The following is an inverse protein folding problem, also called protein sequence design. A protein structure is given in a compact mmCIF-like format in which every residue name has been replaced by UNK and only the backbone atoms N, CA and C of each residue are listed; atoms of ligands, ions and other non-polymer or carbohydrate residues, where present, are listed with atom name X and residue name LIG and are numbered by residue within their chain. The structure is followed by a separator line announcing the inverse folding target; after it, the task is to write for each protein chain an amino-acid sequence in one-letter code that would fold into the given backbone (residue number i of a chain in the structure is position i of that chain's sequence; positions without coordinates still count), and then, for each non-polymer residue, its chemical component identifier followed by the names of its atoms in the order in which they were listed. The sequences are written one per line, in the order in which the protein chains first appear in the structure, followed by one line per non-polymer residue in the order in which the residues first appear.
data_IF_194168286776
#
_entry.id   IF_194168286776
#
_cell.length_a   1.000
_cell.length_b   1.000
_cell.length_c   1.000
_cell.angle_alpha   90.00
_cell.angle_beta   90.00
_cell.angle_gamma   90.00
#
_symmetry.space_group_name_H-M   'P 1'
#
loop_
_entity.id
_entity.type
_entity.pdbx_description
1 polymer ?
#
# COMPACT_ATOMS: atom_id res chain seq x y z
N UNK A 1 61.66 -12.86 -44.39
CA UNK A 1 60.26 -13.38 -43.90
C UNK A 1 59.83 -13.25 -42.40
N UNK A 2 58.60 -12.25 -42.70
CA UNK A 2 57.88 -11.86 -41.51
C UNK A 2 58.70 -11.43 -39.89
N UNK A 3 58.29 -10.44 -39.33
CA UNK A 3 56.99 -9.61 -39.15
C UNK A 3 56.24 -10.25 -37.84
N UNK A 4 56.47 -8.95 -36.88
CA UNK A 4 55.51 -9.18 -35.88
C UNK A 4 56.34 -8.66 -34.56
N UNK A 5 56.13 -7.47 -33.97
CA UNK A 5 54.94 -6.81 -33.39
C UNK A 5 54.64 -7.18 -31.71
N UNK A 6 55.32 -6.01 -31.07
CA UNK A 6 55.09 -5.69 -29.97
C UNK A 6 53.72 -6.32 -29.08
N UNK A 7 53.27 -7.06 -28.59
CA UNK A 7 52.80 -7.34 -27.38
C UNK A 7 53.52 -6.45 -25.84
N UNK A 8 52.08 -5.49 -26.03
CA UNK A 8 51.43 -4.23 -25.05
C UNK A 8 50.77 -5.05 -24.10
N UNK A 9 50.96 -5.40 -22.72
CA UNK A 9 50.11 -5.51 -21.75
C UNK A 9 50.52 -5.29 -21.09
N UNK A 10 50.90 -4.26 -20.77
CA UNK A 10 50.80 -3.73 -19.24
C UNK A 10 49.62 -3.49 -18.62
N UNK A 11 49.61 -3.92 -17.17
CA UNK A 11 48.69 -2.92 -16.22
C UNK A 11 47.00 -3.16 -17.04
N UNK A 12 46.80 -4.17 -17.22
CA UNK A 12 44.92 -3.92 -16.42
C UNK A 12 45.14 -4.15 -14.67
N UNK A 13 44.81 -2.64 -14.19
CA UNK A 13 43.88 -2.87 -13.15
C UNK A 13 43.22 -3.43 -12.29
N UNK A 14 43.27 -4.83 -11.33
CA UNK A 14 42.21 -5.37 -11.03
C UNK A 14 41.20 -4.46 -10.25
N UNK A 15 40.11 -4.22 -11.07
CA UNK A 15 39.16 -3.86 -10.78
C UNK A 15 38.55 -4.35 -10.13
N UNK A 16 37.87 -3.73 -8.79
CA UNK A 16 37.45 -4.48 -7.32
C UNK A 16 36.02 -4.56 -7.74
N UNK A 17 35.47 -5.28 -8.20
CA UNK A 17 34.26 -5.62 -8.84
C UNK A 17 33.05 -5.55 -6.86
N UNK A 18 32.51 -4.36 -7.32
CA UNK A 18 31.42 -4.50 -5.91
C UNK A 18 31.25 -6.19 -5.33
N UNK A 19 31.43 -6.82 -4.69
CA UNK A 19 31.52 -7.91 -4.09
C UNK A 19 30.10 -7.90 -3.72
N UNK A 20 29.01 -9.15 -4.37
CA UNK A 20 27.80 -9.73 -4.17
C UNK A 20 27.71 -9.29 -2.28
N UNK A 21 27.20 -8.24 -2.07
CA UNK A 21 26.71 -7.82 -0.28
C UNK A 21 26.84 -9.44 0.31
N UNK A 22 27.30 -10.13 0.82
CA UNK A 22 26.79 -11.73 1.29
C UNK A 22 26.16 -11.54 2.34
N UNK A 23 24.91 -11.53 1.72
CA UNK A 23 23.59 -11.41 3.51
C UNK A 23 23.92 -12.08 4.91
N UNK A 24 25.15 -11.63 5.30
CA UNK A 24 24.97 -11.79 6.79
C UNK A 24 23.66 -12.01 7.48
N UNK A 25 23.02 -12.55 7.62
CA UNK A 25 22.10 -12.55 8.31
C UNK A 25 22.21 -12.88 9.67
N UNK A 26 22.65 -11.99 10.66
CA UNK A 26 22.77 -11.98 11.81
C UNK A 26 22.13 -11.45 12.64
N UNK A 27 20.53 -11.96 12.46
CA UNK A 27 19.45 -12.07 13.83
C UNK A 27 19.36 -13.50 13.64
N UNK A 28 18.43 -13.84 14.74
CA UNK A 28 17.82 -15.08 14.54
C UNK A 28 16.68 -15.12 13.67
N UNK A 29 16.36 -14.35 12.72
CA UNK A 29 14.70 -14.27 12.19
C UNK A 29 14.94 -15.94 11.69
N UNK A 30 13.82 -16.54 11.97
CA UNK A 30 13.36 -17.84 11.46
C UNK A 30 12.54 -17.30 10.30
N UNK A 31 12.24 -17.57 9.31
CA UNK A 31 10.79 -17.51 8.72
C UNK A 31 9.66 -18.10 9.64
N UNK A 32 8.81 -17.33 9.97
CA UNK A 32 7.72 -18.39 11.33
C UNK A 32 7.49 -19.24 9.93
N UNK A 33 7.04 -20.27 10.38
CA UNK A 33 6.11 -21.82 9.79
C UNK A 33 5.23 -21.25 8.94
N UNK A 34 4.95 -21.63 7.98
CA UNK A 34 3.64 -21.86 6.99
C UNK A 34 2.84 -22.48 8.08
N UNK A 35 1.96 -21.15 8.24
CA UNK A 35 0.63 -21.57 8.72
C UNK A 35 -0.64 -22.47 7.78
N UNK A 36 -1.25 -23.02 8.63
CA UNK A 36 -2.55 -23.61 7.69
C UNK A 36 -3.61 -22.48 7.27
N UNK A 37 -4.09 -22.73 6.07
CA UNK A 37 -4.67 -21.64 5.76
C UNK A 37 -5.70 -21.68 6.37
N UNK A 38 -6.37 -22.25 7.38
CA UNK A 38 -7.83 -21.70 8.43
C UNK A 38 -7.26 -21.06 9.63
N UNK A 39 -5.89 -21.08 9.85
CA UNK A 39 -5.43 -20.05 11.17
C UNK A 39 -5.19 -18.82 10.41
N UNK A 40 -4.76 -18.59 9.17
CA UNK A 40 -4.69 -17.28 8.55
C UNK A 40 -5.78 -16.72 8.33
N UNK A 41 -7.37 -17.91 8.09
CA UNK A 41 -8.25 -16.78 7.49
C UNK A 41 -8.97 -16.73 8.91
N UNK A 42 -8.69 -17.17 9.99
CA UNK A 42 -9.28 -17.13 11.33
C UNK A 42 -8.36 -15.73 11.76
N UNK A 43 -7.28 -15.74 11.94
CA UNK A 43 -6.66 -14.57 12.43
C UNK A 43 -6.87 -13.06 11.63
N UNK A 44 -7.10 -13.54 10.23
CA UNK A 44 -7.84 -12.26 9.18
C UNK A 44 -9.44 -11.54 9.52
N UNK A 45 -10.02 -12.65 9.98
CA UNK A 45 -11.27 -12.28 10.45
C UNK A 45 -11.40 -11.83 11.94
N UNK A 46 -10.39 -12.06 13.13
CA UNK A 46 -10.28 -11.29 13.98
C UNK A 46 -10.01 -9.72 13.92
N UNK A 47 -9.28 -9.52 12.99
CA UNK A 47 -8.32 -8.67 12.98
C UNK A 47 -9.71 -7.45 11.90
N UNK A 48 -10.62 -8.14 11.43
CA UNK A 48 -11.44 -7.76 10.20
C UNK A 48 -12.34 -7.18 11.19
N UNK A 49 -13.12 -8.36 12.05
CA UNK A 49 -14.13 -7.88 13.38
C UNK A 49 -13.72 -6.50 14.29
N UNK A 50 -12.61 -6.52 14.64
CA UNK A 50 -12.10 -5.44 15.18
C UNK A 50 -11.69 -4.28 14.65
N UNK A 51 -11.40 -4.28 13.10
CA UNK A 51 -11.33 -3.20 12.94
C UNK A 51 -12.82 -2.52 12.35
N UNK A 52 -13.73 -3.76 11.88
CA UNK A 52 -15.72 -3.22 11.65
C UNK A 52 -15.73 -2.49 12.85
N UNK A 53 -15.56 -3.13 14.27
CA UNK A 53 -15.72 -2.31 15.47
C UNK A 53 -15.36 -0.96 15.58
N UNK A 54 -14.24 -0.43 14.92
CA UNK A 54 -14.00 1.20 15.02
C UNK A 54 -14.81 1.96 14.17
N UNK A 55 -15.17 3.55 14.33
CA UNK A 55 -15.99 4.00 14.01
C UNK A 55 -16.03 4.20 12.37
N UNK A 56 -14.53 4.47 12.01
CA UNK A 56 -14.41 4.71 10.81
C UNK A 56 -14.61 3.26 9.53
N UNK A 57 -14.30 2.10 10.48
CA UNK A 57 -14.44 0.57 9.57
C UNK A 57 -16.19 0.08 9.74
N UNK A 58 -16.38 0.52 10.54
CA UNK A 58 -17.80 0.71 10.27
C UNK A 58 -18.35 1.16 9.35
N UNK A 59 -18.45 2.61 9.69
CA UNK A 59 -19.15 3.75 8.03
C UNK A 59 -19.00 3.26 6.62
N UNK A 60 -17.80 2.82 6.90
CA UNK A 60 -16.56 2.33 5.40
C UNK A 60 -17.29 0.79 5.18
N UNK A 61 -17.85 -0.14 6.09
CA UNK A 61 -18.13 -1.15 5.66
C UNK A 61 -19.72 -0.64 5.27
N UNK A 62 -20.90 -0.12 6.36
CA UNK A 62 -22.10 -0.09 6.18
C UNK A 62 -22.13 0.95 4.09
N UNK A 63 -21.29 1.81 4.40
CA UNK A 63 -21.46 2.49 2.46
C UNK A 63 -20.52 1.26 2.12
N UNK A 64 -19.99 0.65 1.89
CA UNK A 64 -19.32 -0.76 0.96
C UNK A 64 -20.97 -1.66 0.72
N UNK A 65 -21.56 -1.70 1.65
CA UNK A 65 -23.12 -2.58 1.97
C UNK A 65 -23.96 -1.83 1.41
N UNK A 66 -24.24 -0.48 1.25
CA UNK A 66 -25.42 0.28 0.12
C UNK A 66 -24.85 0.14 -1.00
N UNK A 67 -23.54 0.31 -1.64
CA UNK A 67 -22.97 0.11 -2.41
C UNK A 67 -22.97 -1.10 -3.77
N UNK A 68 -23.25 -2.37 -2.91
CA UNK A 68 -23.26 -3.45 -3.08
C UNK A 68 -25.19 -3.69 -2.99
N UNK A 69 -25.83 -2.97 -2.35
CA UNK A 69 -27.56 -3.64 -1.80
C UNK A 69 -28.26 -2.53 -3.05
N UNK A 70 -27.68 -1.73 -4.13
CA UNK A 70 -28.33 -0.61 -4.86
C UNK A 70 -27.70 -1.41 -5.99
N UNK A 71 -26.48 -1.69 -5.82
CA UNK A 71 -26.08 -1.95 -7.27
C UNK A 71 -26.54 -3.27 -7.58
N UNK A 72 -26.42 -4.32 -6.86
CA UNK A 72 -27.75 -5.70 -7.03
C UNK A 72 -28.99 -5.56 -6.97
N UNK A 73 -29.72 -4.62 -6.71
CA UNK A 73 -30.84 -4.05 -7.27
C UNK A 73 -31.03 -4.00 -8.73
N UNK A 74 -30.16 -2.69 -9.31
CA UNK A 74 -29.88 -2.37 -10.57
C UNK A 74 -29.72 -3.89 -11.12
N UNK A 75 -29.04 -4.66 -11.02
CA UNK A 75 -28.75 -5.44 -11.88
C UNK A 75 -30.23 -6.61 -12.01
N UNK A 76 -30.41 -6.73 -10.65
CA UNK A 76 -31.79 -7.72 -10.51
C UNK A 76 -32.78 -6.81 -11.55
N UNK A 77 -32.78 -5.68 -11.62
CA UNK A 77 -33.92 -5.03 -12.37
C UNK A 77 -33.27 -4.64 -13.91
N UNK A 78 -32.38 -4.99 -14.38
CA UNK A 78 -31.92 -5.45 -15.71
C UNK A 78 -31.87 -6.64 -16.24
N UNK A 79 -31.56 -7.53 -15.17
CA UNK A 79 -31.98 -9.00 -15.34
C UNK A 79 -33.55 -9.56 -15.86
N UNK A 80 -34.24 -8.61 -15.46
CA UNK A 80 -35.44 -7.96 -15.74
C UNK A 80 -36.13 -9.45 -14.38
N UNK A 81 -35.89 -9.63 -13.32
CA UNK A 81 -36.10 -10.48 -12.49
C UNK A 81 -37.16 -9.86 -11.67
N UNK A 82 -37.69 -9.09 -11.74
CA UNK A 82 -39.06 -8.23 -10.99
C UNK A 82 -40.63 -8.03 -12.76
N UNK A 83 -41.08 -8.84 -12.84
CA UNK A 83 -41.78 -9.27 -13.51
C UNK A 83 -43.01 -8.30 -13.06
N UNK A 84 -43.30 -8.06 -11.95
CA UNK A 84 -44.50 -7.54 -11.30
C UNK A 84 -44.36 -6.12 -11.31
N UNK A 85 -43.32 -5.66 -11.68
CA UNK A 85 -43.21 -4.24 -12.23
C UNK A 85 -43.22 -3.38 -13.58
N UNK A 86 -43.60 -4.58 -14.21
CA UNK A 86 -44.31 -4.56 -15.53
C UNK A 86 -45.81 -4.40 -15.66
N UNK A 87 -45.90 -2.63 -15.60
CA UNK A 87 -47.52 -2.49 -15.84
C UNK A 87 -47.62 -1.27 -16.70
N UNK A 88 -48.13 -0.83 -17.33
CA UNK A 88 -48.72 -1.11 -18.10
C UNK A 88 -47.79 -1.96 -19.23
N UNK A 89 -46.73 -1.79 -19.64
CA UNK A 89 -45.61 -2.58 -20.56
C UNK A 89 -44.32 -2.77 -19.72
N UNK A 90 -43.61 -3.61 -19.85
CA UNK A 90 -41.94 -3.74 -19.06
C UNK A 90 -41.37 -2.96 -19.87
N UNK A 91 -41.59 -1.78 -21.36
CA UNK A 91 -40.55 -1.20 -21.77
C UNK A 91 -41.14 0.24 -22.01
N UNK A 92 -42.47 0.48 -21.20
CA UNK A 92 -42.79 1.81 -20.80
C UNK A 92 -42.49 3.16 -20.40
N UNK A 93 -42.17 4.20 -21.10
CA UNK A 93 -40.94 5.02 -20.19
C UNK A 93 -41.76 5.46 -18.71
N UNK A 94 -43.17 5.43 -18.18
CA UNK A 94 -43.82 4.96 -16.81
C UNK A 94 -43.49 4.40 -16.08
N UNK A 95 -42.95 3.33 -16.75
CA UNK A 95 -43.48 1.93 -16.11
C UNK A 95 -42.13 2.27 -14.54
N UNK A 96 -42.80 1.45 -13.23
CA UNK A 96 -42.20 1.68 -12.43
C UNK A 96 -40.56 0.99 -11.97
N UNK A 97 -40.42 0.07 -12.96
CA UNK A 97 -39.31 -0.70 -13.69
C UNK A 97 -37.92 0.73 -14.03
N UNK A 98 -38.49 1.20 -14.58
CA UNK A 98 -37.20 2.88 -15.15
C UNK A 98 -37.72 4.05 -14.27
N UNK A 99 -38.26 3.79 -13.62
CA UNK A 99 -38.50 4.82 -12.48
C UNK A 99 -37.35 4.57 -11.51
N UNK A 100 -37.37 3.06 -10.76
CA UNK A 100 -36.17 2.91 -9.88
C UNK A 100 -35.07 2.64 -10.44
N UNK A 101 -34.97 2.17 -12.06
CA UNK A 101 -33.59 2.18 -12.53
C UNK A 101 -32.97 4.15 -12.16
N UNK A 102 -33.96 5.02 -12.85
CA UNK A 102 -33.89 5.99 -12.50
C UNK A 102 -32.95 6.40 -10.79
N UNK A 103 -33.54 5.79 -10.13
CA UNK A 103 -33.12 6.00 -8.56
C UNK A 103 -32.32 5.46 -8.60
N UNK A 104 -31.88 4.25 -8.77
CA UNK A 104 -30.55 3.48 -8.78
C UNK A 104 -29.18 4.20 -9.13
N UNK A 105 -29.80 4.43 -10.42
CA UNK A 105 -28.44 5.13 -11.27
C UNK A 105 -28.04 6.68 -10.47
N UNK A 106 -28.79 7.56 -10.21
CA UNK A 106 -29.10 8.78 -9.44
C UNK A 106 -28.41 8.45 -7.55
N UNK A 107 -28.49 7.30 -7.07
CA UNK A 107 -27.76 6.91 -6.09
C UNK A 107 -26.69 6.07 -6.13
N UNK A 108 -26.45 5.28 -7.11
CA UNK A 108 -25.04 4.85 -7.33
C UNK A 108 -24.27 5.92 -7.87
N UNK A 109 -24.34 7.12 -8.43
CA UNK A 109 -23.50 8.26 -9.29
C UNK A 109 -23.12 8.97 -8.01
N UNK A 110 -24.05 9.33 -7.09
CA UNK A 110 -23.91 10.03 -5.45
C UNK A 110 -22.86 9.27 -4.94
N UNK A 111 -22.96 8.13 -4.45
CA UNK A 111 -22.09 7.08 -3.78
C UNK A 111 -20.50 6.84 -4.57
N UNK A 112 -20.37 7.21 -5.87
CA UNK A 112 -19.01 7.26 -6.47
C UNK A 112 -18.61 8.46 -6.58
N UNK A 113 -19.59 9.51 -6.51
CA UNK A 113 -18.54 10.96 -6.48
C UNK A 113 -17.86 11.13 -5.02
N UNK A 114 -19.11 10.98 -3.99
CA UNK A 114 -18.47 11.04 -2.61
C UNK A 114 -17.67 10.43 -2.05
N UNK A 115 -17.39 9.12 -2.83
CA UNK A 115 -15.74 8.72 -2.46
C UNK A 115 -14.75 9.73 -3.77
N UNK A 116 -14.94 9.76 -4.74
CA UNK A 116 -14.47 10.66 -5.81
C UNK A 116 -14.05 11.69 -4.83
N UNK A 117 -14.69 12.28 -4.19
CA UNK A 117 -14.49 14.30 -3.22
C UNK A 117 -14.07 13.65 -2.24
N UNK A 118 -14.06 12.38 -1.47
CA UNK A 118 -13.34 12.00 -0.07
C UNK A 118 -12.58 11.80 -0.19
N UNK A 119 -11.74 11.44 -1.36
CA UNK A 119 -10.49 10.86 -1.29
C UNK A 119 -9.58 12.44 -1.89
N UNK A 120 -9.94 13.67 -3.02
CA UNK A 120 -9.48 14.65 -3.10
C UNK A 120 -8.69 15.37 -2.23
N UNK A 121 -8.87 15.67 -0.45
CA UNK A 121 -8.18 16.50 0.07
C UNK A 121 -6.42 15.20 0.66
N UNK A 122 -6.56 14.45 0.32
CA UNK A 122 -5.24 13.45 0.11
C UNK A 122 -4.19 13.64 -0.89
N UNK A 123 -5.06 13.58 -2.19
CA UNK A 123 -4.65 14.17 -3.00
C UNK A 123 -4.06 15.38 -3.15
N UNK A 124 -5.11 16.33 -2.97
CA UNK A 124 -4.19 17.92 -2.80
C UNK A 124 -3.07 18.28 -1.78
N UNK A 125 -2.71 17.41 -0.63
CA UNK A 125 -1.95 17.35 0.00
C UNK A 125 -0.34 17.20 -0.25
N UNK A 126 -1.09 15.43 -1.09
CA UNK A 126 0.44 15.00 -1.73
C UNK A 126 0.59 16.12 -2.99
N UNK A 127 -0.26 16.38 -3.60
CA UNK A 127 0.85 17.21 -5.05
C UNK A 127 1.09 18.51 -4.42
N UNK A 128 0.77 18.91 -3.10
CA UNK A 128 1.16 20.32 -2.24
C UNK A 128 2.58 19.77 -1.93
N UNK A 129 2.74 18.77 -1.50
CA UNK A 129 3.92 18.24 -0.72
C UNK A 129 5.24 18.21 -2.03
N UNK A 130 4.59 17.53 -3.10
CA UNK A 130 5.39 17.12 -4.30
C UNK A 130 5.83 18.59 -5.21
N UNK A 131 4.85 19.41 -5.13
CA UNK A 131 5.49 21.03 -5.43
C UNK A 131 6.56 21.61 -5.01
N UNK A 132 6.00 21.41 -3.10
CA UNK A 132 7.37 21.91 -2.59
C UNK A 132 8.37 21.71 -2.70
N UNK A 133 8.90 19.98 -3.03
CA UNK A 133 9.92 18.87 -3.69
C UNK A 133 10.40 19.63 -4.57
N UNK A 134 9.39 19.70 -5.91
CA UNK A 134 10.04 19.64 -7.50
C UNK A 134 10.48 21.36 -7.63
N UNK A 135 9.73 22.09 -7.21
CA UNK A 135 9.50 23.70 -7.57
C UNK A 135 9.97 23.99 -6.68
N UNK A 136 10.18 23.85 -4.90
CA UNK A 136 10.91 24.67 -4.21
C UNK A 136 12.30 24.75 -4.43
N UNK A 137 13.41 26.44 -3.50
CA UNK A 137 14.32 25.87 -3.45
C UNK A 137 15.13 25.05 -2.88
N UNK A 138 16.50 24.88 -2.18
CA UNK A 138 17.24 23.83 -1.90
C UNK A 138 16.51 23.17 -0.33
N UNK A 139 16.46 24.05 0.67
CA UNK A 139 15.93 24.01 1.64
C UNK A 139 14.19 23.28 1.73
N UNK A 140 13.39 23.85 0.93
CA UNK A 140 12.23 23.86 0.80
C UNK A 140 12.22 21.86 0.21
N UNK A 141 13.32 21.70 -0.49
CA UNK A 141 13.39 20.54 -1.59
C UNK A 141 13.52 19.53 -0.77
N UNK A 142 14.14 19.71 0.29
CA UNK A 142 14.62 18.56 1.54
C UNK A 142 13.93 18.38 2.19
N UNK A 143 12.16 19.70 2.93
CA UNK A 143 11.46 19.82 3.50
C UNK A 143 9.89 18.81 3.08
N UNK A 144 10.26 18.82 1.45
CA UNK A 144 9.02 18.29 0.68
C UNK A 144 9.29 16.78 0.47
N UNK A 145 10.19 16.21 0.43
CA UNK A 145 10.62 14.62 0.32
C UNK A 145 10.54 14.05 1.34
N UNK A 146 11.13 14.33 2.73
CA UNK A 146 11.01 14.05 4.18
C UNK A 146 9.60 13.88 4.55
N UNK A 147 8.59 14.98 4.04
CA UNK A 147 6.99 14.55 4.16
C UNK A 147 6.25 13.98 3.80
N UNK A 148 6.61 13.52 2.46
CA UNK A 148 6.41 12.37 1.55
C UNK A 148 6.71 11.11 2.17
N UNK A 149 8.38 11.24 2.64
CA UNK A 149 8.33 9.98 3.16
C UNK A 149 7.69 9.76 4.58
N UNK A 150 7.70 10.82 5.02
CA UNK A 150 6.19 10.50 6.19
C UNK A 150 5.06 9.96 5.83
N UNK A 151 4.64 10.60 5.23
CA UNK A 151 3.08 9.94 4.52
C UNK A 151 2.94 8.68 3.71
N UNK A 152 4.11 8.22 2.96
CA UNK A 152 4.62 6.99 2.25
C UNK A 152 5.09 6.21 3.32
N UNK A 153 5.45 5.92 4.43
CA UNK A 153 6.33 5.63 5.17
C UNK A 153 6.83 4.11 5.13
N UNK A 154 5.35 3.54 4.42
CA UNK A 154 5.29 1.98 4.05
C UNK A 154 6.17 1.89 3.03
N UNK A 155 6.62 1.98 2.05
CA UNK A 155 7.38 2.17 1.06
C UNK A 155 8.79 2.82 0.09
N UNK A 156 7.84 4.29 0.84
CA UNK A 156 8.84 5.48 0.48
C UNK A 156 10.30 5.29 1.39
N UNK A 157 11.28 5.12 0.99
CA UNK A 157 13.14 5.40 1.55
C UNK A 157 13.73 6.34 1.15
N UNK A 158 14.27 7.54 1.93
CA UNK A 158 14.56 8.30 1.87
C UNK A 158 16.13 7.73 1.34
N UNK A 159 16.92 9.44 0.12
CA UNK A 159 18.70 8.99 0.38
C UNK A 159 19.07 8.77 1.49
N UNK A 160 19.93 8.12 1.59
CA UNK A 160 20.74 7.47 3.05
C UNK A 160 19.74 7.11 4.43
N UNK A 161 18.54 6.78 4.22
CA UNK A 161 18.48 6.19 5.06
C UNK A 161 18.28 4.58 5.25
N UNK A 162 19.90 3.95 4.24
CA UNK A 162 20.17 2.86 4.37
C UNK A 162 21.32 2.74 5.37
N UNK A 163 22.01 4.05 5.60
CA UNK A 163 22.77 4.05 6.61
C UNK A 163 22.68 4.56 8.08
N UNK A 164 21.29 4.36 8.43
CA UNK A 164 20.28 4.85 9.47
C UNK A 164 21.33 3.10 10.54
N UNK A 165 20.92 3.63 11.71
CA UNK A 165 21.46 2.53 12.74
C UNK A 165 20.51 1.65 12.73
N UNK A 166 20.97 0.25 12.78
CA UNK A 166 19.91 -0.91 12.93
C UNK A 166 18.57 -0.85 13.79
N UNK A 167 18.43 -0.37 14.89
CA UNK A 167 17.87 0.11 15.65
C UNK A 167 17.18 0.99 15.85
N UNK A 168 17.18 2.30 14.36
CA UNK A 168 16.73 3.15 14.36
C UNK A 168 15.37 3.52 13.98
N UNK A 169 15.18 4.04 15.77
CA UNK A 169 13.59 4.55 15.76
C UNK A 169 13.12 5.77 16.08
N UNK A 170 12.22 7.14 16.05
CA UNK A 170 11.67 7.93 16.71
C UNK A 170 12.30 8.41 17.52
N UNK A 171 13.09 7.36 18.91
CA UNK A 171 13.81 8.04 19.89
C UNK A 171 15.26 8.19 19.73
N UNK A 172 16.00 7.04 18.84
CA UNK A 172 17.39 6.66 19.25
C UNK A 172 17.58 7.76 17.82
N UNK A 173 17.32 8.22 16.75
CA UNK A 173 18.13 9.39 15.62
C UNK A 173 17.99 10.75 15.62
N UNK A 174 18.78 11.43 15.47
CA UNK A 174 18.38 12.62 15.26
C UNK A 174 16.85 13.76 14.42
N UNK A 175 16.31 14.37 14.41
CA UNK A 175 15.43 15.07 14.01
C UNK A 175 15.70 15.65 12.56
N UNK A 176 16.93 16.41 13.00
CA UNK A 176 17.79 16.97 11.81
C UNK A 176 18.22 16.45 10.62
N UNK A 177 18.60 15.19 10.66
CA UNK A 177 19.29 13.81 9.75
C UNK A 177 18.27 14.41 8.48
N UNK A 178 18.57 14.25 7.77
CA UNK A 178 17.80 14.71 5.69
C UNK A 178 17.57 12.73 5.59
N UNK A 179 17.62 11.98 6.22
CA UNK A 179 17.40 10.52 5.94
C UNK A 179 16.03 9.97 7.10
N UNK A 180 16.02 10.97 7.42
CA UNK A 180 14.98 11.14 8.03
C UNK A 180 13.50 11.44 7.77
N UNK A 181 12.05 10.93 7.61
CA UNK A 181 10.88 11.53 7.58
C UNK A 181 10.70 12.59 8.58
N UNK A 182 9.54 13.66 8.29
CA UNK A 182 9.01 14.47 8.97
C UNK A 182 7.68 14.19 8.87
N UNK A 183 6.85 14.05 9.85
CA UNK A 183 7.38 14.20 11.67
C UNK A 183 8.19 13.37 11.82
N UNK A 184 9.64 13.05 13.11
CA UNK A 184 9.93 12.49 13.15
C UNK A 184 9.73 10.93 13.67
N UNK A 185 8.06 11.19 14.55
CA UNK A 185 7.39 9.87 14.38
C UNK A 185 6.78 8.91 13.38
N UNK A 186 6.83 9.38 12.34
CA UNK A 186 6.43 8.54 11.08
C UNK A 186 7.71 8.06 10.20
N UNK A 187 9.07 7.88 11.25
CA UNK A 187 10.04 6.68 10.71
C UNK A 187 9.61 5.09 10.64
N UNK A 188 10.19 4.40 9.35
CA UNK A 188 9.41 3.00 9.58
C UNK A 188 9.66 2.30 11.12
N UNK A 189 9.27 2.15 11.23
CA UNK A 189 9.63 0.76 12.40
C UNK A 189 10.63 0.22 12.28
N UNK A 190 11.80 -0.47 12.97
CA UNK A 190 12.97 -1.03 12.70
C UNK A 190 13.26 -2.38 12.26
N UNK A 191 13.46 -2.78 10.71
CA UNK A 191 13.15 -4.20 10.56
C UNK A 191 13.93 -5.51 11.26
N UNK A 192 13.21 -6.17 11.31
CA UNK A 192 12.81 -7.68 11.85
C UNK A 192 14.59 -7.97 11.35
N UNK A 193 14.92 -7.95 10.22
CA UNK A 193 16.42 -7.85 9.81
C UNK A 193 17.22 -7.59 10.51
N UNK A 194 17.47 -6.37 10.64
CA UNK A 194 18.43 -5.39 11.31
C UNK A 194 18.83 -4.29 9.77
N UNK A 195 18.51 -4.70 8.80
CA UNK A 195 18.94 -4.25 7.01
C UNK A 195 17.69 -3.06 6.54
N UNK A 196 18.25 -2.04 6.72
CA UNK A 196 16.66 -1.17 6.10
C UNK A 196 17.06 -1.27 4.30
N UNK A 197 15.87 -1.32 4.00
CA UNK A 197 15.57 -1.07 2.67
C UNK A 197 16.89 -0.05 2.21
N UNK A 198 16.78 -0.35 0.82
CA UNK A 198 17.94 0.81 -0.28
C UNK A 198 16.72 2.10 -0.32
N UNK A 199 17.62 3.15 -0.77
CA UNK A 199 16.89 4.49 -0.96
C UNK A 199 16.14 4.83 -2.33
N UNK A 200 14.62 4.70 -2.38
CA UNK A 200 13.77 4.37 -3.53
C UNK A 200 13.85 5.55 -4.15
N UNK A 201 14.11 5.15 -5.71
CA UNK A 201 14.09 5.79 -7.23
C UNK A 201 13.18 7.08 -6.92
N UNK A 202 13.61 8.34 -7.13
CA UNK A 202 12.27 9.78 -6.13
C UNK A 202 11.35 9.61 -7.66
N UNK A 203 11.57 9.17 -8.90
CA UNK A 203 10.60 9.31 -10.13
C UNK A 203 9.58 8.20 -9.89
N UNK A 204 9.32 7.44 -8.81
CA UNK A 204 8.49 6.68 -8.57
C UNK A 204 7.04 7.12 -7.68
N UNK A 205 7.66 8.65 -6.98
CA UNK A 205 7.29 9.60 -6.32
C UNK A 205 6.43 10.51 -7.02
N UNK A 206 7.08 10.96 -8.11
CA UNK A 206 6.45 11.81 -9.55
C UNK A 206 5.64 11.12 -9.69
N UNK A 207 5.69 9.98 -10.43
CA UNK A 207 4.69 8.43 -11.18
C UNK A 207 3.32 9.05 -10.23
N UNK A 208 3.43 8.69 -9.14
CA UNK A 208 2.41 7.97 -7.43
C UNK A 208 2.00 9.49 -7.74
N UNK A 209 2.27 10.46 -7.72
CA UNK A 209 1.72 12.08 -7.52
C UNK A 209 0.80 12.46 -8.80
N UNK A 210 1.49 12.23 -9.98
CA UNK A 210 0.77 12.51 -11.20
C UNK A 210 -0.45 12.01 -11.53
N UNK A 211 -0.08 10.29 -11.43
CA UNK A 211 -1.40 9.30 -11.41
C UNK A 211 -2.69 9.86 -10.97
N UNK A 212 -2.27 10.55 -9.22
CA UNK A 212 -3.32 10.65 -8.32
C UNK A 212 -4.08 11.84 -9.14
N UNK A 213 -3.18 12.81 -10.18
CA UNK A 213 -3.92 14.82 -9.44
C UNK A 213 -4.58 14.56 -11.46
N UNK A 214 -4.15 13.92 -12.14
CA UNK A 214 -4.14 14.14 -13.76
C UNK A 214 -5.98 13.31 -13.39
N UNK A 215 -6.90 14.55 -14.33
CA UNK A 215 -8.09 14.77 -14.33
C UNK A 215 -8.67 13.46 -15.46
N UNK A 216 -9.65 12.94 -14.75
CA UNK A 216 -10.76 11.99 -15.27
C UNK A 216 -11.66 11.92 -15.38
N UNK A 217 -12.08 11.97 -16.87
CA UNK A 217 -14.00 11.93 -17.17
C UNK A 217 -14.84 11.18 -16.16
N UNK A 218 -16.04 11.15 -16.28
CA UNK A 218 -16.97 10.59 -15.17
C UNK A 218 -16.98 8.92 -15.84
N UNK A 219 -16.97 8.37 -16.78
CA UNK A 219 -17.28 7.06 -17.01
C UNK A 219 -15.91 6.65 -16.84
N UNK A 220 -14.54 7.07 -16.86
CA UNK A 220 -13.59 7.02 -16.13
C UNK A 220 -13.69 6.54 -14.91
N UNK A 221 -13.67 7.37 -14.20
CA UNK A 221 -14.15 7.00 -12.50
C UNK A 221 -14.08 5.36 -12.35
N UNK A 222 -15.03 4.75 -12.89
CA UNK A 222 -15.39 3.64 -12.72
C UNK A 222 -14.36 2.28 -13.26
N UNK A 223 -13.86 2.43 -14.54
CA UNK A 223 -12.60 2.25 -15.12
C UNK A 223 -11.59 1.97 -14.56
N UNK A 224 -11.68 3.62 -14.03
CA UNK A 224 -10.14 3.60 -12.70
C UNK A 224 -9.99 3.24 -11.84
N UNK A 225 -11.70 2.98 -11.25
CA UNK A 225 -11.72 2.28 -10.21
C UNK A 225 -11.37 1.00 -9.87
N UNK A 226 -11.59 0.24 -11.14
CA UNK A 226 -11.42 -0.60 -11.52
C UNK A 226 -9.85 -1.30 -11.45
N UNK A 227 -9.35 -0.15 -12.38
CA UNK A 227 -7.98 -0.15 -12.70
C UNK A 227 -6.92 0.03 -11.49
N UNK A 228 -7.24 1.57 -10.78
CA UNK A 228 -6.90 1.67 -9.35
C UNK A 228 -6.50 0.58 -8.30
N UNK A 229 -7.78 -0.72 -8.19
CA UNK A 229 -7.85 -2.03 -7.30
C UNK A 229 -6.68 -2.50 -7.93
N UNK A 230 -6.73 -2.51 -9.62
CA UNK A 230 -5.65 -3.20 -10.11
C UNK A 230 -4.40 -2.92 -9.74
N UNK A 231 -4.31 -1.57 -10.30
CA UNK A 231 -2.96 -1.04 -9.57
C UNK A 231 -1.99 -0.71 -8.66
N UNK A 232 -2.87 -0.56 -7.71
CA UNK A 232 -2.98 -0.65 -5.93
C UNK A 232 -2.70 -2.28 -5.46
N UNK A 233 -3.02 -3.31 -6.16
CA UNK A 233 -2.58 -4.44 -6.25
C UNK A 233 -1.32 -4.82 -6.42
N UNK A 234 -0.74 -4.20 -7.65
CA UNK A 234 0.69 -4.66 -8.33
C UNK A 234 1.08 -3.71 -7.86
N UNK A 235 0.61 -2.54 -6.95
CA UNK A 235 1.43 -1.73 -6.50
C UNK A 235 1.91 -1.87 -4.89
N UNK A 236 0.98 -2.65 -4.18
CA UNK A 236 1.01 -3.96 -2.96
C UNK A 236 1.83 -5.04 -3.34
N UNK A 237 1.83 -5.58 -4.47
CA UNK A 237 2.64 -7.08 -4.83
C UNK A 237 3.97 -6.01 -4.81
N UNK A 238 4.71 -4.68 -5.81
CA UNK A 238 5.58 -4.43 -5.69
C UNK A 238 6.38 -4.28 -4.40
N UNK A 239 5.57 -3.28 -3.50
CA UNK A 239 5.87 -3.22 -2.09
C UNK A 239 6.21 -4.60 -1.18
N UNK A 240 5.52 -5.02 -1.36
CA UNK A 240 5.63 -6.58 -1.09
C UNK A 240 7.08 -7.52 -1.34
N UNK A 241 7.22 -6.91 -2.65
CA UNK A 241 8.85 -7.26 -3.14
C UNK A 241 9.73 -6.73 -2.84
N UNK A 242 9.55 -5.66 -3.03
CA UNK A 242 11.12 -4.95 -2.52
C UNK A 242 10.79 -4.53 -1.69
N UNK A 243 10.36 -4.37 -0.41
CA UNK A 243 10.34 -3.93 0.82
C UNK A 243 10.28 -5.07 1.90
N UNK A 244 9.58 -5.76 1.60
CA UNK A 244 9.16 -6.90 2.45
C UNK A 244 9.88 -8.34 2.50
N UNK A 245 10.93 -7.85 0.98
CA UNK A 245 11.58 -9.15 0.81
C UNK A 245 12.92 -9.11 1.79
N UNK A 246 13.59 -7.30 2.10
CA UNK A 246 14.47 -7.01 2.39
C UNK A 246 14.76 -7.14 4.21
N UNK A 247 13.02 -6.40 4.10
CA UNK A 247 12.93 -6.05 5.92
C UNK A 247 12.49 -7.07 6.53
N UNK A 248 12.48 -7.79 6.36
CA UNK A 248 11.04 -8.57 6.31
C UNK A 248 9.95 -8.28 6.99
N UNK A 249 8.74 -9.53 6.97
CA UNK A 249 7.08 -9.24 7.60
C UNK A 249 7.38 -8.78 9.62
N UNK A 250 6.92 -7.94 9.79
CA UNK A 250 6.81 -7.85 11.11
C UNK A 250 6.29 -9.03 12.02
N UNK A 251 6.47 -10.12 13.03
CA UNK A 251 6.19 -11.06 13.25
C UNK A 251 4.97 -10.96 14.49
N UNK A 252 3.93 -10.72 13.68
CA UNK A 252 2.55 -10.46 14.48
C UNK A 252 2.27 -12.00 15.51
N UNK A 253 2.83 -13.10 15.08
CA UNK A 253 2.67 -14.16 16.14
C UNK A 253 3.29 -14.30 17.40
N UNK A 254 4.72 -12.81 17.49
CA UNK A 254 5.20 -13.14 19.13
C UNK A 254 4.67 -13.20 19.81
N UNK A 255 3.36 -12.52 19.99
CA UNK A 255 2.19 -12.65 21.12
C UNK A 255 1.41 -13.75 21.07
N UNK A 256 1.29 -14.49 19.74
CA UNK A 256 0.72 -16.09 19.94
C UNK A 256 1.27 -16.93 20.29
N UNK A 257 2.68 -16.85 19.79
CA UNK A 257 3.78 -18.06 20.22
C UNK A 257 4.11 -17.87 21.76
N UNK A 258 4.21 -16.52 22.57
CA UNK A 258 4.12 -16.56 23.35
C UNK A 258 2.98 -17.61 24.64
N UNK A 259 2.11 -16.98 23.85
CA UNK A 259 0.82 -17.80 24.32
C UNK A 259 0.72 -19.09 24.27
N UNK A 260 1.11 -19.94 22.99
CA UNK A 260 0.98 -21.33 22.73
C UNK A 260 2.61 -21.95 23.76
N UNK A 261 3.51 -21.31 23.76
CA UNK A 261 4.80 -22.23 24.97
C UNK A 261 4.35 -21.32 26.59
N UNK A 262 3.23 -20.70 26.38
CA UNK A 262 2.54 -20.48 28.42
C UNK A 262 1.44 -21.42 28.37
N UNK A 263 1.19 -21.92 27.67
CA UNK A 263 -0.10 -23.12 27.97
C UNK A 263 1.15 -24.12 29.13
N UNK A 264 0.99 -24.28 30.20
CA UNK A 264 1.66 -25.26 31.17
C UNK A 264 1.31 -26.67 30.69
N UNK A 265 2.37 -27.41 30.27
CA UNK A 265 2.24 -28.77 30.75
C UNK A 265 1.77 -29.41 31.67
N UNK A 266 0.79 -29.03 32.70
CA UNK A 266 0.16 -29.54 33.52
C UNK A 266 0.04 -30.76 33.60
N UNK A 267 1.01 -31.57 33.48
CA UNK A 267 1.09 -33.06 34.10
C UNK A 267 0.35 -33.70 35.27
N UNK A 268 -1.23 -33.42 34.85
CA UNK A 268 -2.07 -34.53 36.33
C UNK A 268 -1.39 -35.59 36.94
N UNK A 269 -0.69 -35.23 37.79
CA UNK A 269 -0.64 -36.10 38.64
C UNK A 269 -2.10 -36.80 39.77
N UNK A 270 -3.12 -37.85 39.73
CA UNK A 270 -3.61 -38.53 40.35
C UNK A 270 -3.00 -39.93 40.34
#
# INVERSE_FOLDING_TARGET
MQGAEVTKESAKSMEMRPQPVTRKATYGYRPPPKVPWTTSTAIGLKAFWKWFLTPAGFLITLYCLNVVAWGGMLFLLLCNAAPAMCHPDCNDLQSPRRIWIEIDLQILNELFCVTGFGLAPWRFRDLYWWGWWRIGGPKRKQTGIRRLAGIHRGWLRLPGSDHLPEDASASTVSSEDPAVPIPHAKIPDPPPTGIHAPPTKSWKMDFVVWMNVYHRPSWATGLFVALASIVAGVGGIMMFHDVKKVEGVPVLYQGLSEYTTMRPTGRLKL
#
